data_IF_002838833865
#
_entry.id   IF_002838833865
#
_cell.length_a   1.000
_cell.length_b   1.000
_cell.length_c   1.000
_cell.angle_alpha   90.00
_cell.angle_beta   90.00
_cell.angle_gamma   90.00
#
_symmetry.space_group_name_H-M   'P 1'
#
loop_
_entity.id
_entity.type
_entity.pdbx_description
1 polymer ?
#
# COMPACT_ATOMS: atom_id res chain seq x y z
N UNK A 1 7.79 -0.05 13.66
CA UNK A 1 7.15 -0.45 12.77
C UNK A 1 5.42 -0.06 13.43
N UNK A 2 4.19 0.34 12.54
CA UNK A 2 3.14 0.43 13.24
C UNK A 2 2.97 -0.76 12.51
N UNK A 3 2.22 -1.40 13.64
CA UNK A 3 0.85 -2.38 13.76
C UNK A 3 -0.08 -2.26 12.63
N UNK A 4 -0.36 -2.47 11.77
CA UNK A 4 -1.68 -2.09 10.53
C UNK A 4 -2.97 -3.17 11.29
N UNK A 5 -2.41 -4.35 11.27
CA UNK A 5 -3.71 -5.27 12.13
C UNK A 5 -4.05 -5.56 13.71
N UNK A 6 -3.33 -4.33 14.26
CA UNK A 6 -4.04 -3.99 15.50
C UNK A 6 -4.17 -2.79 15.51
N UNK A 7 -4.10 -1.79 14.36
CA UNK A 7 -4.98 -0.43 14.32
C UNK A 7 -4.07 0.64 15.12
N UNK A 8 -2.89 0.36 15.56
CA UNK A 8 -1.48 1.44 16.16
C UNK A 8 -1.31 2.40 15.61
N UNK A 9 -1.48 2.53 14.24
CA UNK A 9 -0.66 3.44 13.97
C UNK A 9 -1.12 4.99 13.97
N UNK A 10 -0.08 5.87 14.09
CA UNK A 10 -0.92 6.88 14.60
C UNK A 10 -1.61 8.15 13.39
N UNK A 11 -2.99 7.68 13.44
CA UNK A 11 -3.41 8.51 11.93
C UNK A 11 -4.52 9.64 12.53
N UNK A 12 -5.09 10.43 11.54
CA UNK A 12 -5.56 11.82 12.42
C UNK A 12 -6.47 10.84 13.55
N UNK A 13 -7.04 10.14 13.26
CA UNK A 13 -8.41 10.05 14.29
C UNK A 13 -8.11 9.27 15.34
N UNK A 14 -6.86 8.97 15.29
CA UNK A 14 -6.27 8.11 16.75
C UNK A 14 -5.74 9.54 17.35
N UNK A 15 -5.18 10.09 16.67
CA UNK A 15 -4.55 11.14 17.36
C UNK A 15 -5.71 12.21 17.83
N UNK A 16 -6.94 12.55 17.35
CA UNK A 16 -8.38 13.16 17.47
C UNK A 16 -8.71 12.74 18.83
N UNK A 17 -8.76 11.19 19.06
CA UNK A 17 -9.08 10.79 19.81
C UNK A 17 -8.40 10.60 21.49
N UNK A 18 -7.14 11.32 21.31
CA UNK A 18 -6.11 11.64 22.47
C UNK A 18 -5.83 13.45 22.70
N UNK A 19 -6.76 14.05 21.79
CA UNK A 19 -7.29 15.28 22.08
C UNK A 19 -4.95 16.34 21.24
N UNK A 20 -4.77 15.45 20.40
CA UNK A 20 -3.27 15.78 19.75
C UNK A 20 -3.99 16.37 18.54
N UNK A 21 -2.61 17.39 17.64
CA UNK A 21 -2.91 17.49 16.23
C UNK A 21 -3.06 17.32 15.32
N UNK A 22 -3.96 16.53 14.85
CA UNK A 22 -4.25 16.16 13.34
C UNK A 22 -4.90 16.81 12.32
N UNK A 23 -4.52 16.31 11.04
CA UNK A 23 -5.17 16.74 10.39
C UNK A 23 -6.79 16.74 9.97
N UNK A 24 -7.44 17.76 9.47
CA UNK A 24 -8.93 17.30 9.12
C UNK A 24 -9.21 16.57 8.45
N UNK A 25 -8.67 16.56 7.15
CA UNK A 25 -8.73 15.34 6.14
C UNK A 25 -7.54 14.92 5.94
N UNK A 26 -7.60 13.95 5.14
CA UNK A 26 -6.32 12.71 4.88
C UNK A 26 -5.20 14.01 3.90
N UNK A 27 -4.43 14.04 4.21
CA UNK A 27 -3.32 14.33 3.14
C UNK A 27 -3.41 14.23 1.88
N UNK A 28 -3.09 13.15 1.54
CA UNK A 28 -2.56 11.79 0.25
C UNK A 28 -4.15 12.30 -0.65
N UNK A 29 -5.30 12.88 -0.39
CA UNK A 29 -6.53 13.13 -1.09
C UNK A 29 -7.47 14.21 -1.18
N UNK A 30 -7.26 14.43 0.49
CA UNK A 30 -7.72 16.28 0.68
C UNK A 30 -9.74 15.55 0.43
N UNK A 31 -10.03 14.57 0.45
CA UNK A 31 -11.23 14.58 0.28
C UNK A 31 -12.05 13.91 1.41
N UNK A 32 -11.71 12.92 2.05
CA UNK A 32 -12.45 12.50 3.14
C UNK A 32 -11.02 12.51 4.75
N UNK A 33 -12.08 11.98 5.83
CA UNK A 33 -11.25 11.91 6.63
C UNK A 33 -10.13 10.62 6.62
N UNK A 34 -9.20 10.59 7.44
CA UNK A 34 -8.25 10.25 7.57
C UNK A 34 -8.21 8.60 9.16
N UNK A 35 -8.15 7.59 8.20
CA UNK A 35 -8.33 6.85 9.46
C UNK A 35 -7.54 5.81 8.29
N UNK A 36 -7.18 4.34 9.00
CA UNK A 36 -5.73 3.60 8.86
C UNK A 36 -6.45 2.94 6.91
N UNK A 37 -7.72 2.42 7.39
CA UNK A 37 -8.51 1.74 6.51
C UNK A 37 -8.29 2.79 5.11
N UNK A 38 -8.84 3.86 5.45
CA UNK A 38 -8.62 5.23 4.43
C UNK A 38 -7.71 4.85 3.47
N UNK A 39 -6.34 4.90 4.35
CA UNK A 39 -4.76 5.53 3.82
C UNK A 39 -4.45 4.24 2.70
N UNK A 40 -4.70 3.04 3.33
CA UNK A 40 -4.07 1.91 2.72
C UNK A 40 -4.81 1.13 2.40
N UNK A 41 -6.37 1.78 1.49
CA UNK A 41 -7.17 0.61 0.88
C UNK A 41 -8.20 1.72 -0.12
N UNK A 42 -9.35 2.63 1.10
CA UNK A 42 -10.43 3.42 0.17
C UNK A 42 -9.47 4.80 -0.63
N UNK A 43 -8.59 5.40 0.22
CA UNK A 43 -8.43 6.77 -0.31
C UNK A 43 -8.07 6.69 -1.93
N UNK A 44 -8.52 7.24 -2.86
CA UNK A 44 -8.09 7.71 -4.35
C UNK A 44 -6.39 7.62 -4.55
N UNK A 45 -6.00 8.57 -4.00
CA UNK A 45 -4.52 8.33 -4.23
C UNK A 45 -3.71 6.97 -4.41
N UNK A 46 -4.38 6.46 -2.71
CA UNK A 46 -3.58 4.88 -2.97
C UNK A 46 -4.50 3.79 -3.76
N UNK A 47 -5.54 4.22 -4.01
CA UNK A 47 -5.89 3.49 -4.51
C UNK A 47 -5.16 3.30 -6.44
N UNK A 48 -4.61 4.69 -6.60
CA UNK A 48 -3.87 4.26 -7.87
C UNK A 48 -2.37 4.03 -8.21
N UNK A 49 -2.02 4.60 -7.01
CA UNK A 49 -0.87 3.75 -6.30
C UNK A 49 -1.01 2.22 -6.52
N UNK A 50 -2.00 1.77 -5.83
CA UNK A 50 -2.03 0.19 -6.01
C UNK A 50 -2.33 -0.39 -7.18
N UNK A 51 -3.10 0.21 -8.15
CA UNK A 51 -3.36 0.33 -9.74
C UNK A 51 -1.81 -0.20 -10.37
N UNK A 52 -0.79 1.08 -10.35
CA UNK A 52 0.06 1.00 -11.23
C UNK A 52 1.04 0.06 -10.63
N UNK A 53 1.03 -0.76 -9.13
CA UNK A 53 2.02 -1.88 -8.59
C UNK A 53 0.87 -2.82 -9.06
N UNK A 54 0.17 -3.10 -8.63
CA UNK A 54 -0.54 -4.18 -9.20
C UNK A 54 -0.55 -4.60 -10.83
N UNK A 55 -0.85 -4.00 -11.17
CA UNK A 55 -0.47 -3.90 -12.99
C UNK A 55 0.51 -3.86 -13.28
N UNK A 56 1.68 -3.37 -12.76
CA UNK A 56 3.33 -4.12 -13.33
C UNK A 56 3.07 -5.30 -13.25
N UNK A 57 2.58 -6.01 -12.40
CA UNK A 57 2.93 -7.43 -11.83
C UNK A 57 1.64 -8.39 -12.72
N UNK A 58 0.93 -7.84 -13.57
CA UNK A 58 -0.15 -8.42 -14.49
C UNK A 58 -1.31 -8.59 -13.40
N UNK A 59 -1.63 -7.86 -11.88
CA UNK A 59 -2.43 -8.18 -11.13
C UNK A 59 -3.78 -7.10 -10.88
N UNK A 60 -3.97 -6.53 -12.56
CA UNK A 60 -4.98 -5.42 -11.92
C UNK A 60 -6.07 -5.68 -11.47
N UNK A 61 -6.64 -7.11 -11.71
CA UNK A 61 -8.16 -7.43 -10.87
C UNK A 61 -7.73 -7.63 -9.25
N UNK A 62 -6.78 -7.41 -8.89
CA UNK A 62 -6.81 -7.36 -7.37
C UNK A 62 -6.75 -5.74 -6.90
N UNK A 63 -6.78 -4.85 -7.56
CA UNK A 63 -6.79 -3.39 -6.88
C UNK A 63 -7.66 -2.96 -6.76
N UNK A 64 -7.71 -2.55 -4.67
CA UNK A 64 -8.82 -2.35 -4.35
C UNK A 64 -9.70 -1.29 -4.61
N UNK A 65 -10.81 -1.37 -4.39
CA UNK A 65 -12.21 -0.88 -4.57
C UNK A 65 -12.38 0.68 -3.52
N UNK A 66 -12.96 1.69 -4.17
CA UNK A 66 -13.47 2.64 -3.14
C UNK A 66 -14.39 2.45 -1.88
N UNK A 67 -14.85 0.80 -2.05
CA UNK A 67 -15.95 0.30 -1.16
C UNK A 67 -15.17 -0.62 -0.15
N UNK A 68 -13.72 -0.85 -0.21
CA UNK A 68 -13.40 -1.88 0.51
C UNK A 68 -13.68 -1.80 1.61
N UNK A 69 -14.21 -2.40 2.70
CA UNK A 69 -14.99 -2.63 4.05
C UNK A 69 -13.22 -2.88 5.02
N UNK A 70 -12.24 -3.29 4.87
CA UNK A 70 -10.93 -2.91 5.47
C UNK A 70 -9.88 -3.50 4.68
N UNK A 71 -8.72 -3.39 4.79
CA UNK A 71 -7.19 -3.16 4.52
C UNK A 71 -7.20 -5.01 4.34
N UNK A 72 -7.57 -5.55 5.11
CA UNK A 72 -7.66 -7.09 5.99
C UNK A 72 -8.26 -7.95 5.16
N UNK A 73 -9.50 -7.36 4.68
CA UNK A 73 -10.92 -7.96 3.87
C UNK A 73 -10.18 -8.12 2.49
N UNK A 74 -9.76 -6.37 2.06
CA UNK A 74 -9.06 -6.26 0.52
C UNK A 74 -8.09 -7.49 0.23
N UNK A 75 -6.93 -8.02 1.16
CA UNK A 75 -5.95 -8.39 1.06
C UNK A 75 -6.21 -10.15 0.72
N UNK A 76 -7.02 -10.37 2.39
CA UNK A 76 -7.55 -12.37 1.60
C UNK A 76 -8.57 -12.16 0.19
N UNK A 77 -9.41 -11.35 0.07
CA UNK A 77 -10.14 -11.35 -1.31
C UNK A 77 -9.07 -11.91 -2.28
N UNK A 78 -7.99 -10.91 -2.48
CA UNK A 78 -7.38 -10.44 -3.31
C UNK A 78 -6.64 -11.66 -3.31
N UNK A 79 -5.74 -12.68 -2.36
CA UNK A 79 -5.19 -13.38 -1.96
C UNK A 79 -6.16 -14.72 -2.49
N UNK A 80 -6.96 -14.78 -2.68
CA UNK A 80 -7.90 -15.73 -3.34
C UNK A 80 -7.92 -16.03 -5.12
N UNK A 81 -7.73 -14.64 -5.25
CA UNK A 81 -7.37 -14.58 -6.90
C UNK A 81 -5.64 -15.22 -7.24
N UNK A 82 -5.25 -15.07 -6.64
CA UNK A 82 -4.00 -15.58 -6.55
C UNK A 82 -3.19 -16.90 -6.80
N UNK A 83 -2.24 -17.54 -7.45
CA UNK A 83 -1.96 -18.69 -7.98
C UNK A 83 -1.27 -19.12 -6.48
N UNK A 84 -1.53 -20.20 -5.75
CA UNK A 84 -0.91 -20.54 -4.41
C UNK A 84 0.51 -20.34 -4.44
N UNK A 85 1.27 -20.82 -5.57
CA UNK A 85 2.88 -20.87 -5.68
C UNK A 85 3.75 -19.28 -5.51
N UNK A 86 2.28 -18.32 -6.14
CA UNK A 86 2.32 -16.66 -5.95
C UNK A 86 2.08 -16.18 -4.39
N UNK A 87 1.41 -16.68 -3.97
CA UNK A 87 0.84 -16.13 -2.69
C UNK A 87 1.87 -15.78 -2.13
N UNK A 88 3.20 -16.19 -1.41
CA UNK A 88 4.21 -15.73 -0.69
C UNK A 88 4.67 -14.05 -1.36
N UNK A 89 4.98 -13.90 -2.60
CA UNK A 89 5.12 -12.84 -3.58
C UNK A 89 4.00 -11.78 -3.47
N UNK A 90 2.69 -12.48 -3.59
CA UNK A 90 1.85 -11.12 -3.48
C UNK A 90 1.83 -10.53 -2.01
N UNK A 91 1.96 -11.42 -0.67
CA UNK A 91 1.76 -11.20 0.60
C UNK A 91 2.79 -10.24 0.90
N UNK A 92 3.86 -10.17 0.39
CA UNK A 92 4.93 -9.42 0.47
C UNK A 92 4.65 -8.61 -0.10
N UNK A 93 4.64 -8.23 -1.16
CA UNK A 93 4.31 -6.61 -2.36
C UNK A 93 3.13 -5.84 -1.35
N UNK A 94 2.25 -6.67 -0.82
CA UNK A 94 0.66 -5.69 -0.42
C UNK A 94 1.65 -5.00 0.84
N UNK A 95 2.83 -6.07 1.86
CA UNK A 95 3.45 -5.64 3.36
C UNK A 95 4.26 -4.30 2.71
N UNK A 96 4.71 -4.69 1.17
CA UNK A 96 5.94 -3.63 1.12
C UNK A 96 5.25 -2.23 0.33
N UNK A 97 3.93 -2.03 -0.44
CA UNK A 97 2.80 -1.42 -0.23
C UNK A 97 2.55 -0.60 0.65
N UNK A 98 1.95 -1.15 1.37
CA UNK A 98 1.44 -0.67 2.66
C UNK A 98 2.23 0.28 3.20
N UNK A 99 4.01 -0.98 3.49
CA UNK A 99 4.75 0.02 4.30
C UNK A 99 5.55 1.63 3.85
N UNK A 100 5.34 1.38 2.15
CA UNK A 100 5.23 2.74 1.35
C UNK A 100 4.91 3.63 1.59
N UNK A 101 3.37 3.73 1.49
CA UNK A 101 2.25 4.50 1.81
C UNK A 101 2.68 5.57 2.75
N UNK A 102 2.62 4.04 4.06
CA UNK A 102 2.75 4.68 5.72
C UNK A 102 3.63 5.68 5.40
N UNK A 103 4.95 5.40 4.85
CA UNK A 103 6.03 6.01 4.81
C UNK A 103 5.55 7.30 4.49
N UNK A 104 5.35 7.38 3.08
CA UNK A 104 4.96 8.88 2.41
C UNK A 104 3.70 9.62 3.02
N UNK A 105 3.04 9.10 3.59
CA UNK A 105 1.41 9.59 4.65
C UNK A 105 2.43 10.58 5.70
N UNK A 106 3.37 9.72 6.32
CA UNK A 106 4.07 10.30 7.32
C UNK A 106 5.21 11.66 7.02
N UNK A 107 5.58 11.59 5.74
CA UNK A 107 6.62 12.45 5.19
C UNK A 107 5.14 13.95 5.13
N UNK A 108 4.58 14.00 4.33
CA UNK A 108 3.54 14.46 4.45
C UNK A 108 2.76 15.14 5.37
N UNK A 109 2.62 13.99 6.45
CA UNK A 109 1.84 15.34 7.69
C UNK A 109 3.12 16.04 8.28
N UNK A 110 4.14 15.30 9.04
CA UNK A 110 5.07 15.72 9.76
C UNK A 110 5.96 16.15 9.09
N UNK A 111 6.21 16.19 7.71
CA UNK A 111 7.16 17.69 6.86
C UNK A 111 6.67 18.11 6.49
N UNK A 112 5.88 17.84 5.99
CA UNK A 112 5.09 19.29 4.99
C UNK A 112 5.25 18.72 3.57
N UNK A 113 5.60 17.44 3.03
CA UNK A 113 5.72 17.33 2.06
C UNK A 113 4.61 17.29 0.79
N UNK A 114 4.19 17.59 -0.26
CA UNK A 114 3.40 17.12 -0.95
C UNK A 114 2.81 15.62 -1.47
N UNK A 115 1.61 15.34 -1.47
CA UNK A 115 1.65 13.97 -2.26
C UNK A 115 1.57 14.03 -3.68
N UNK A 116 2.95 12.93 -3.95
CA UNK A 116 3.14 12.51 -5.16
C UNK A 116 3.29 11.10 -5.18
N UNK A 117 2.51 10.59 -6.84
CA UNK A 117 2.54 9.43 -7.39
C UNK A 117 3.70 8.68 -7.44
N UNK A 118 4.56 10.04 -8.52
CA UNK A 118 5.66 9.53 -9.21
C UNK A 118 6.73 9.39 -7.96
N UNK A 119 7.09 9.95 -6.76
CA UNK A 119 7.94 9.96 -5.75
C UNK A 119 7.58 8.09 -5.44
N UNK A 120 5.94 8.29 -5.29
CA UNK A 120 5.57 7.08 -4.36
C UNK A 120 6.06 5.73 -5.31
N UNK A 121 5.63 5.67 -6.32
CA UNK A 121 6.26 4.60 -6.94
C UNK A 121 7.66 4.34 -7.43
N UNK A 122 8.39 5.53 -7.52
CA UNK A 122 9.74 5.16 -7.22
C UNK A 122 10.53 4.54 -5.86
N UNK A 123 9.81 5.25 -5.29
CA UNK A 123 10.40 4.60 -3.49
C UNK A 123 9.80 3.03 -3.53
N UNK A 124 8.60 2.93 -4.07
CA UNK A 124 8.28 1.18 -4.27
C UNK A 124 9.23 0.56 -5.00
N UNK A 125 9.44 0.93 -6.52
CA UNK A 125 10.50 0.14 -7.48
C UNK A 125 12.00 0.34 -6.41
N UNK A 126 12.48 1.31 -5.67
CA UNK A 126 13.60 1.29 -4.97
C UNK A 126 13.91 -0.01 -3.99
N UNK A 127 12.73 0.08 -3.08
CA UNK A 127 12.31 -0.39 -2.10
C UNK A 127 12.30 -1.93 -2.77
N UNK A 128 11.47 -2.41 -3.56
CA UNK A 128 11.61 -3.97 -3.91
C UNK A 128 12.57 -4.07 -4.58
N UNK A 129 13.45 -3.41 -5.22
CA UNK A 129 15.03 -4.10 -6.06
C UNK A 129 15.81 -4.12 -4.43
N UNK A 130 15.69 -3.20 -3.19
CA UNK A 130 16.44 -4.04 -2.14
C UNK A 130 16.26 -5.10 -1.67
N UNK A 131 14.77 -5.37 -1.62
CA UNK A 131 14.16 -6.55 -1.29
C UNK A 131 14.40 -7.91 -1.67
N UNK A 132 14.78 -7.55 -3.32
CA UNK A 132 14.85 -8.78 -4.22
C UNK A 132 16.10 -8.97 -4.08
N UNK A 133 17.69 -8.07 -3.41
CA UNK A 133 18.73 -8.06 -3.57
C UNK A 133 19.18 -8.74 -1.87
N UNK A 134 17.91 -9.20 -1.17
CA UNK A 134 17.96 -8.99 0.61
C UNK A 134 17.78 -10.62 0.18
N UNK A 135 17.31 -10.97 -0.51
CA UNK A 135 16.80 -12.39 -0.81
C UNK A 135 14.81 -12.81 -0.34
N UNK A 136 14.30 -11.63 -0.80
CA UNK A 136 12.83 -11.59 -1.13
C UNK A 136 12.83 -12.67 -2.50
N UNK A 137 13.13 -14.09 -2.26
CA UNK A 137 12.87 -14.95 -3.29
C UNK A 137 11.22 -14.49 -3.85
N UNK A 138 10.49 -14.54 -3.05
CA UNK A 138 8.78 -14.48 -3.67
C UNK A 138 8.56 -13.23 -4.18
N UNK A 139 9.20 -12.45 -4.09
CA UNK A 139 9.18 -10.80 -4.78
C UNK A 139 9.70 -11.53 -6.37
N UNK A 140 10.69 -12.16 -6.46
CA UNK A 140 11.42 -12.37 -7.36
C UNK A 140 11.01 -13.55 -8.54
N UNK A 141 10.22 -14.41 -7.85
CA UNK A 141 9.54 -15.11 -8.24
C UNK A 141 7.58 -14.65 -9.20
N UNK A 142 7.95 -13.30 -8.40
CA UNK A 142 6.58 -12.60 -8.73
C UNK A 142 6.76 -12.08 -10.22
N UNK A 143 8.18 -11.15 -10.07
CA UNK A 143 8.07 -10.66 -11.19
C UNK A 143 8.78 -11.07 -12.20
N UNK A 144 9.72 -12.57 -11.96
CA UNK A 144 9.99 -13.56 -12.94
C UNK A 144 9.02 -14.00 -13.72
N UNK A 145 7.42 -14.20 -13.06
CA UNK A 145 6.37 -14.59 -13.59
C UNK A 145 5.58 -13.78 -14.62
N UNK A 146 5.48 -12.78 -14.43
CA UNK A 146 5.55 -11.67 -15.43
C UNK A 146 6.25 -11.18 -16.66
N UNK A 147 7.21 -11.59 -16.41
CA UNK A 147 8.33 -11.46 -17.83
C UNK A 147 8.37 -12.65 -18.45
N UNK A 148 7.82 -13.73 -18.18
CA UNK A 148 7.51 -14.96 -19.28
C UNK A 148 6.10 -14.60 -19.61
N UNK A 149 5.34 -14.16 -18.84
CA UNK A 149 3.62 -13.96 -19.39
C UNK A 149 3.96 -12.90 -20.98
N UNK A 150 5.07 -12.09 -20.55
CA UNK A 150 5.63 -11.08 -22.23
C UNK A 150 5.97 -11.98 -23.07
N UNK A 151 6.62 -13.24 -23.38
CA UNK A 151 7.52 -13.83 -24.03
C UNK A 151 5.74 -14.09 -25.32
#
# INVERSE_FOLDING_TARGET
>A
MCTVAHDRCWTADRLARRNLPHPERCLLCDQEAEDIQHILTTCVFTRDFWFRILSSFGLQLCVPSRHESSFSEWWRRSAKKIQKDKWKGFNTLVVLGAWIIWKHRNVCVFEGARPSLDNLFQAFKDEHHLWCLAGARSLNSLSAGQASGLG
#
